data_IF_138914514131
#
_entry.id   IF_138914514131
#
_cell.length_a   1.000
_cell.length_b   1.000
_cell.length_c   1.000
_cell.angle_alpha   90.00
_cell.angle_beta   90.00
_cell.angle_gamma   90.00
#
_symmetry.space_group_name_H-M   'P 1'
#
loop_
_entity.id
_entity.type
_entity.pdbx_description
1 polymer ?
#
# COMPACT_ATOMS: atom_id res chain seq x y z
N UNK A 1 11.39 -12.67 6.85
CA UNK A 1 11.54 -13.76 6.97
C UNK A 1 10.18 -14.35 7.43
N UNK A 2 9.97 -15.36 6.97
CA UNK A 2 9.07 -16.23 7.25
C UNK A 2 9.55 -17.20 7.92
N UNK A 3 8.32 -17.58 9.23
CA UNK A 3 8.54 -18.73 9.81
C UNK A 3 8.35 -19.92 8.76
N UNK A 4 7.28 -19.60 7.67
CA UNK A 4 7.08 -21.25 7.15
C UNK A 4 7.84 -21.37 6.07
N UNK A 5 8.58 -20.64 5.61
CA UNK A 5 10.05 -21.00 5.15
C UNK A 5 10.66 -22.13 5.42
N UNK A 6 11.18 -22.11 6.66
CA UNK A 6 11.84 -23.50 7.15
C UNK A 6 11.31 -24.62 7.65
N UNK A 7 9.93 -24.51 7.68
CA UNK A 7 8.38 -26.03 8.09
C UNK A 7 8.22 -26.25 7.00
N UNK A 8 7.72 -25.76 5.75
CA UNK A 8 7.07 -26.05 4.96
C UNK A 8 7.57 -26.81 3.62
N UNK A 9 8.34 -28.10 4.26
CA UNK A 9 9.40 -28.50 3.05
C UNK A 9 8.62 -29.77 2.43
N UNK A 10 7.22 -30.43 2.86
CA UNK A 10 6.66 -31.86 2.58
C UNK A 10 5.37 -31.33 2.46
N UNK A 11 4.65 -29.92 2.44
CA UNK A 11 3.27 -30.02 1.72
C UNK A 11 2.72 -29.50 0.27
N UNK A 12 2.39 -30.22 -0.31
CA UNK A 12 2.15 -30.03 -1.73
C UNK A 12 0.63 -29.14 -1.86
N UNK A 13 0.84 -27.77 -1.99
CA UNK A 13 0.39 -26.86 -2.06
C UNK A 13 0.06 -25.50 -1.90
N UNK A 14 -0.43 -24.40 -2.07
CA UNK A 14 -0.25 -23.37 -1.64
C UNK A 14 -0.93 -23.16 -0.17
N UNK A 15 0.09 -22.12 0.77
CA UNK A 15 -0.23 -22.32 2.57
C UNK A 15 -1.34 -21.08 2.33
N UNK A 16 -1.92 -20.81 3.58
CA UNK A 16 -3.01 -19.72 3.99
C UNK A 16 -2.55 -18.93 5.47
N UNK A 17 -3.32 -17.85 5.48
CA UNK A 17 -3.08 -17.08 7.03
C UNK A 17 -3.24 -18.18 8.23
N UNK A 18 -4.67 -19.10 7.91
CA UNK A 18 -4.40 -20.13 8.85
C UNK A 18 -3.57 -21.28 9.01
N UNK A 19 -3.32 -21.78 8.43
CA UNK A 19 -2.17 -22.67 8.24
C UNK A 19 -1.26 -22.13 8.53
N UNK A 20 -0.61 -20.80 8.29
CA UNK A 20 0.50 -19.96 9.07
C UNK A 20 0.13 -19.73 10.90
N UNK A 21 -0.95 -19.47 11.00
CA UNK A 21 -1.09 -19.87 12.59
C UNK A 21 -0.77 -20.99 13.28
N UNK A 22 -1.74 -22.17 12.48
CA UNK A 22 -1.65 -23.23 12.72
C UNK A 22 -0.02 -24.06 12.88
N UNK A 23 0.58 -23.41 12.10
CA UNK A 23 2.13 -23.87 12.38
C UNK A 23 2.55 -23.12 12.87
N UNK A 24 2.53 -21.66 13.67
CA UNK A 24 2.77 -21.13 14.70
C UNK A 24 2.72 -21.42 15.73
N UNK A 25 1.50 -22.24 15.75
CA UNK A 25 1.35 -23.01 17.14
C UNK A 25 1.20 -24.56 17.45
N UNK A 26 1.44 -24.87 16.42
CA UNK A 26 2.28 -26.40 16.73
C UNK A 26 4.05 -26.52 16.79
N UNK A 27 4.48 -25.74 16.32
CA UNK A 27 5.49 -25.35 16.60
C UNK A 27 6.72 -24.79 17.20
N UNK A 28 5.72 -24.01 17.92
CA UNK A 28 6.07 -22.68 18.83
C UNK A 28 7.46 -22.42 18.97
N UNK A 29 7.87 -21.81 17.50
CA UNK A 29 9.59 -21.31 17.50
C UNK A 29 9.58 -20.17 18.18
N UNK A 30 11.13 -20.68 18.82
CA UNK A 30 11.61 -19.50 19.94
C UNK A 30 11.80 -18.20 18.75
N UNK A 31 11.61 -17.26 20.15
CA UNK A 31 11.52 -15.76 19.66
C UNK A 31 12.68 -15.31 20.02
N UNK A 32 13.51 -14.31 18.76
CA UNK A 32 14.29 -13.81 18.45
C UNK A 32 15.07 -12.67 19.67
N UNK A 33 13.87 -11.86 20.22
CA UNK A 33 14.07 -11.59 21.76
C UNK A 33 12.76 -10.85 21.74
N UNK A 34 12.65 -10.45 23.11
CA UNK A 34 12.04 -9.61 23.99
C UNK A 34 11.05 -8.70 23.06
N UNK A 35 9.86 -8.75 23.39
CA UNK A 35 8.59 -7.62 22.82
C UNK A 35 9.24 -6.56 23.34
N UNK A 36 9.36 -5.46 22.16
CA UNK A 36 9.49 -4.10 22.68
C UNK A 36 11.12 -3.69 22.66
N UNK A 37 11.88 -4.95 22.74
CA UNK A 37 13.24 -4.86 22.84
C UNK A 37 13.97 -3.53 21.48
N UNK A 38 13.98 -4.27 20.29
CA UNK A 38 14.34 -3.83 19.19
C UNK A 38 12.92 -4.27 17.95
N UNK A 39 13.49 -3.07 17.02
CA UNK A 39 12.42 -3.53 15.79
C UNK A 39 13.28 -4.61 14.74
N UNK A 40 12.16 -4.97 14.43
CA UNK A 40 12.72 -6.12 13.47
C UNK A 40 11.31 -6.52 12.20
N UNK A 41 11.70 -6.40 11.22
CA UNK A 41 10.78 -6.57 10.57
C UNK A 41 10.14 -7.49 10.12
N UNK A 42 8.64 -8.08 10.25
CA UNK A 42 8.69 -9.89 9.99
C UNK A 42 6.87 -9.50 9.31
N UNK A 43 6.95 -10.23 8.38
CA UNK A 43 5.84 -10.53 7.56
C UNK A 43 4.86 -11.79 7.78
N UNK A 44 5.22 -12.37 8.69
CA UNK A 44 4.24 -13.14 10.32
C UNK A 44 3.35 -12.26 10.57
N UNK A 45 3.80 -10.96 11.05
CA UNK A 45 2.79 -10.31 11.85
C UNK A 45 2.00 -9.87 10.91
N UNK A 46 2.35 -9.27 9.79
CA UNK A 46 0.72 -8.66 8.88
C UNK A 46 0.22 -10.03 8.76
N UNK A 47 0.47 -11.46 8.12
CA UNK A 47 -0.12 -12.40 8.38
C UNK A 47 -0.94 -12.57 9.44
N UNK A 48 -0.86 -12.27 10.52
CA UNK A 48 -1.49 -12.74 11.81
C UNK A 48 -2.28 -11.30 11.95
N UNK A 49 -1.62 -10.34 11.48
CA UNK A 49 -3.04 -9.32 11.20
C UNK A 49 -4.39 -9.74 10.91
N UNK A 50 -3.98 -9.82 9.40
CA UNK A 50 -4.92 -10.50 8.06
C UNK A 50 -5.84 -11.76 8.75
N UNK A 51 -5.25 -12.80 9.17
CA UNK A 51 -6.15 -13.93 10.37
C UNK A 51 -7.05 -13.34 11.16
N UNK A 52 -6.51 -12.91 12.31
CA UNK A 52 -7.60 -11.46 13.18
C UNK A 52 -8.52 -10.70 12.24
N UNK A 53 -8.38 -10.11 11.42
CA UNK A 53 -9.48 -9.78 10.41
C UNK A 53 -10.77 -10.36 10.26
N UNK A 54 -9.74 -11.63 9.72
CA UNK A 54 -10.99 -12.82 9.37
C UNK A 54 -11.50 -13.20 10.28
N UNK A 55 -10.90 -13.53 11.20
CA UNK A 55 -11.81 -14.70 12.58
C UNK A 55 -12.67 -13.46 13.13
N UNK A 56 -12.41 -11.86 13.43
CA UNK A 56 -13.47 -11.01 13.91
C UNK A 56 -14.42 -10.69 12.55
N UNK A 57 -14.29 -10.31 11.28
CA UNK A 57 -15.08 -10.01 10.21
C UNK A 57 -16.49 -11.23 10.20
N UNK A 58 -15.48 -12.15 10.24
CA UNK A 58 -16.01 -13.79 9.67
C UNK A 58 -15.55 -14.17 8.18
N UNK A 59 -15.45 -12.87 7.11
CA UNK A 59 -15.06 -12.57 5.88
C UNK A 59 -13.80 -13.37 5.57
N UNK A 60 -13.10 -13.57 4.38
CA UNK A 60 -11.81 -14.04 3.89
C UNK A 60 -11.33 -12.31 3.56
N UNK A 61 -10.31 -12.35 4.00
CA UNK A 61 -9.18 -11.03 3.96
C UNK A 61 -9.18 -10.03 2.20
N UNK A 62 -9.49 -11.07 1.46
CA UNK A 62 -9.93 -10.19 -0.15
C UNK A 62 -11.12 -9.92 0.35
N UNK A 63 -12.32 -10.48 0.65
CA UNK A 63 -13.51 -9.72 0.49
C UNK A 63 -13.41 -8.88 1.58
N UNK A 64 -13.02 -8.88 2.77
CA UNK A 64 -12.67 -7.43 3.58
C UNK A 64 -12.35 -6.56 3.12
N UNK A 65 -11.17 -6.50 2.69
CA UNK A 65 -10.25 -5.44 1.89
C UNK A 65 -11.04 -4.92 1.03
N UNK A 66 -12.18 -5.77 -0.22
CA UNK A 66 -12.94 -5.64 -1.25
C UNK A 66 -14.22 -4.18 -0.87
N UNK A 67 -14.59 -5.59 0.01
CA UNK A 67 -15.94 -4.72 0.78
C UNK A 67 -15.84 -3.15 1.52
N UNK A 68 -14.46 -2.97 2.53
CA UNK A 68 -14.32 -2.26 3.39
C UNK A 68 -13.56 -1.07 2.83
N UNK A 69 -12.60 -1.69 1.53
CA UNK A 69 -11.46 -0.63 0.99
C UNK A 69 -12.14 0.03 -0.43
N UNK A 70 -11.45 -1.16 -0.90
CA UNK A 70 -11.55 -1.24 -2.38
C UNK A 70 -12.55 -0.78 -3.02
N UNK A 71 -14.06 -1.28 -3.04
CA UNK A 71 -14.80 -0.77 -3.15
C UNK A 71 -15.63 0.70 -2.82
N UNK A 72 -15.64 1.00 -1.81
CA UNK A 72 -15.92 2.50 -1.10
C UNK A 72 -14.96 3.46 -1.87
N UNK A 73 -13.72 2.94 -2.10
CA UNK A 73 -12.87 3.95 -2.81
C UNK A 73 -12.54 4.04 -4.45
N UNK A 74 -13.72 3.31 -4.98
CA UNK A 74 -13.52 3.51 -6.27
C UNK A 74 -12.40 2.53 -6.66
N UNK A 75 -11.42 1.77 -6.28
CA UNK A 75 -10.33 0.95 -6.58
C UNK A 75 -10.68 -0.34 -7.15
N UNK A 76 -11.23 0.16 -8.40
CA UNK A 76 -12.04 -1.04 -9.44
C UNK A 76 -10.66 -1.99 -9.94
N UNK A 77 -9.49 -1.51 -9.89
CA UNK A 77 -8.32 -2.34 -10.69
C UNK A 77 -7.31 -2.61 -9.73
N UNK A 78 -8.12 -2.93 -8.32
CA UNK A 78 -7.39 -3.23 -6.95
C UNK A 78 -7.83 -4.29 -6.40
N UNK A 79 -7.31 -5.48 -6.19
CA UNK A 79 -7.68 -6.66 -5.60
C UNK A 79 -7.12 -7.72 -4.62
N UNK A 80 -7.12 -8.59 -4.07
CA UNK A 80 -5.96 -9.59 -3.13
C UNK A 80 -5.84 -10.53 -4.20
N UNK A 81 -4.76 -11.03 -4.22
CA UNK A 81 -4.21 -11.85 -5.20
C UNK A 81 -4.96 -13.22 -4.64
N UNK A 82 -5.39 -13.92 -5.53
CA UNK A 82 -6.01 -15.35 -5.42
C UNK A 82 -5.24 -16.71 -6.29
N UNK A 83 -4.56 -17.30 -5.64
CA UNK A 83 -3.63 -18.40 -6.72
C UNK A 83 -4.88 -19.38 -7.12
N UNK A 84 -6.32 -19.26 -6.42
CA UNK A 84 -7.27 -20.18 -7.56
C UNK A 84 -7.74 -19.41 -8.82
N UNK A 85 -7.57 -17.93 -8.58
CA UNK A 85 -7.97 -17.34 -10.50
C UNK A 85 -7.11 -17.74 -11.30
N UNK A 86 -7.76 -18.14 -12.21
CA UNK A 86 -6.27 -18.49 -13.51
C UNK A 86 -6.94 -16.87 -14.79
N UNK A 87 -7.68 -16.16 -14.40
CA UNK A 87 -7.69 -15.08 -15.48
C UNK A 87 -7.59 -14.03 -14.35
N UNK A 88 -6.62 -13.05 -14.34
CA UNK A 88 -6.26 -11.97 -14.21
C UNK A 88 -6.40 -10.49 -15.02
N UNK A 89 -7.57 -9.79 -15.77
CA UNK A 89 -7.27 -8.87 -16.80
C UNK A 89 -6.25 -7.57 -16.51
N UNK A 90 -5.61 -7.90 -17.78
CA UNK A 90 -3.99 -7.42 -17.62
C UNK A 90 -3.01 -7.16 -16.01
N UNK A 91 -3.12 -8.41 -16.00
CA UNK A 91 -1.58 -9.08 -14.99
C UNK A 91 -1.01 -9.06 -15.83
N UNK A 92 0.28 -8.10 -15.46
CA UNK A 92 1.93 -7.86 -15.76
C UNK A 92 2.92 -9.35 -15.28
N UNK A 93 3.10 -9.92 -15.91
CA UNK A 93 4.21 -10.89 -15.64
C UNK A 93 5.37 -10.01 -15.07
N UNK A 94 6.08 -10.62 -13.79
CA UNK A 94 6.97 -9.87 -12.58
C UNK A 94 8.29 -10.68 -13.40
N UNK A 95 9.14 -9.85 -13.47
CA UNK A 95 10.63 -10.42 -13.58
C UNK A 95 11.88 -9.84 -12.70
N UNK A 96 12.68 -10.91 -12.47
CA UNK A 96 13.93 -10.86 -11.37
C UNK A 96 14.68 -9.56 -12.65
N UNK A 97 15.74 -9.76 -11.23
CA UNK A 97 16.79 -8.65 -11.47
C UNK A 97 17.59 -8.78 -13.32
N UNK A 98 18.02 -9.98 -13.62
CA UNK A 98 17.24 -11.05 -15.19
C UNK A 98 17.45 -10.93 -15.92
N UNK A 99 15.86 -10.18 -15.56
CA UNK A 99 15.12 -10.30 -16.69
C UNK A 99 14.58 -12.07 -17.15
N UNK A 100 14.49 -12.87 -16.16
CA UNK A 100 13.82 -14.46 -15.56
C UNK A 100 12.22 -14.11 -15.28
N UNK A 101 11.07 -14.62 -16.12
CA UNK A 101 10.20 -14.69 -15.37
C UNK A 101 9.93 -15.51 -13.66
N UNK A 102 9.62 -14.47 -12.84
CA UNK A 102 9.34 -14.99 -11.71
C UNK A 102 8.37 -15.72 -11.29
N UNK A 103 8.40 -17.28 -11.21
CA UNK A 103 7.35 -18.12 -10.39
C UNK A 103 6.32 -17.75 -9.64
N UNK A 104 5.36 -18.44 -9.11
CA UNK A 104 4.99 -18.15 -7.73
C UNK A 104 5.40 -19.72 -7.07
N UNK A 105 4.92 -19.39 -5.42
CA UNK A 105 5.27 -20.26 -5.02
C UNK A 105 4.28 -20.37 -3.66
N UNK A 106 4.68 -21.63 -3.24
CA UNK A 106 3.73 -21.54 -1.46
C UNK A 106 2.91 -20.91 -0.64
N UNK A 107 3.53 -19.63 -0.98
CA UNK A 107 3.50 -18.55 0.04
C UNK A 107 2.87 -17.24 -0.67
N UNK A 108 2.16 -17.62 -1.83
CA UNK A 108 1.33 -17.05 -2.37
C UNK A 108 -0.02 -17.07 -2.58
N UNK A 109 -0.59 -17.90 -1.23
CA UNK A 109 -1.65 -18.07 -0.82
C UNK A 109 -1.60 -17.48 0.61
N UNK A 110 -0.94 -16.75 0.79
CA UNK A 110 -0.91 -15.83 2.24
C UNK A 110 -0.64 -14.73 1.94
N UNK A 111 -2.01 -13.98 3.12
CA UNK A 111 -2.73 -12.18 2.62
C UNK A 111 -1.84 -11.67 3.26
N UNK A 112 -1.91 -10.26 3.64
CA UNK A 112 -2.10 -9.57 5.12
C UNK A 112 -0.59 -8.42 4.23
N UNK A 113 0.49 -9.15 4.69
CA UNK A 113 1.79 -9.18 4.46
C UNK A 113 1.85 -8.33 2.81
N UNK A 114 1.57 -8.88 1.93
CA UNK A 114 1.28 -8.76 0.63
C UNK A 114 0.35 -9.05 0.03
N UNK A 115 -0.19 -9.08 -1.46
CA UNK A 115 -0.40 -9.88 -1.76
C UNK A 115 -2.13 -8.68 -2.72
N UNK A 116 -1.79 -7.71 -2.52
CA UNK A 116 -2.32 -6.77 -3.11
C UNK A 116 -1.65 -6.18 -4.32
N UNK A 117 -2.67 -6.34 -5.72
CA UNK A 117 -2.50 -5.94 -6.69
C UNK A 117 -2.96 -4.71 -7.02
N UNK A 118 -2.75 -3.53 -7.34
CA UNK A 118 -3.53 -1.87 -7.88
C UNK A 118 -2.38 -1.83 -9.07
N UNK A 119 -2.79 -0.39 -9.04
CA UNK A 119 -2.46 0.70 -10.36
C UNK A 119 -2.40 1.77 -9.63
N UNK A 120 -1.07 3.04 -10.38
CA UNK A 120 -0.92 3.66 -9.88
C UNK A 120 -2.42 4.81 -10.05
N UNK A 121 -3.24 4.64 -10.47
CA UNK A 121 -4.34 5.67 -10.36
C UNK A 121 -5.50 5.10 -9.50
N UNK A 122 -5.26 3.87 -8.64
CA UNK A 122 -6.09 3.44 -7.65
C UNK A 122 -4.80 3.55 -6.32
N UNK A 123 -3.42 3.84 -6.52
CA UNK A 123 -3.19 3.85 -5.36
C UNK A 123 -2.85 5.35 -4.70
N UNK A 124 -3.15 6.26 -6.09
CA UNK A 124 -3.75 7.39 -5.56
C UNK A 124 -5.07 7.63 -5.11
N UNK A 125 -6.10 7.00 -5.00
CA UNK A 125 -7.19 7.17 -4.45
C UNK A 125 -7.30 6.64 -2.92
N UNK A 126 -5.78 5.67 -2.93
CA UNK A 126 -5.59 4.83 -1.43
C UNK A 126 -5.01 6.15 -1.04
N UNK A 127 -4.13 7.07 -1.28
CA UNK A 127 -3.64 8.74 -0.95
C UNK A 127 -4.54 9.52 -0.62
N UNK A 128 -5.35 9.57 -1.64
CA UNK A 128 -6.50 10.81 -0.78
C UNK A 128 -6.98 10.34 -0.28
N UNK A 129 -7.79 9.07 0.09
CA UNK A 129 -8.53 8.53 1.23
C UNK A 129 -7.81 8.72 2.94
N UNK A 130 -6.65 8.61 2.73
CA UNK A 130 -5.67 8.72 4.16
C UNK A 130 -5.79 10.41 4.42
N UNK A 131 -6.27 11.21 4.00
CA UNK A 131 -6.56 12.74 4.09
C UNK A 131 -8.10 12.50 4.94
N UNK A 132 -9.26 11.52 4.52
CA UNK A 132 -10.24 11.94 4.84
C UNK A 132 -10.66 11.01 6.03
N UNK A 133 -12.09 11.02 6.54
CA UNK A 133 -12.29 9.89 7.24
C UNK A 133 -13.29 8.37 6.67
N UNK A 134 -13.31 8.59 5.38
CA UNK A 134 -14.03 7.74 4.75
C UNK A 134 -13.79 6.10 4.70
N UNK A 135 -12.79 5.80 5.50
CA UNK A 135 -12.53 3.83 5.59
C UNK A 135 -11.43 4.12 6.44
N UNK A 136 -10.64 4.86 7.26
CA UNK A 136 -9.48 5.01 8.87
C UNK A 136 -10.17 6.56 9.00
N UNK A 137 -10.56 6.69 10.26
CA UNK A 137 -10.52 7.77 11.37
C UNK A 137 -9.45 8.21 11.66
N UNK A 138 -8.92 9.91 11.47
CA UNK A 138 -7.83 10.17 11.05
C UNK A 138 -7.10 9.76 12.69
N UNK A 139 -7.76 9.88 14.09
CA UNK A 139 -7.01 9.50 15.27
C UNK A 139 -6.29 8.07 15.02
N UNK A 140 -6.67 6.65 14.58
CA UNK A 140 -6.28 5.92 13.85
C UNK A 140 -4.71 5.92 13.20
N UNK A 141 -5.16 7.14 12.23
CA UNK A 141 -4.27 7.36 11.01
C UNK A 141 -2.70 7.97 11.92
N UNK A 142 -2.83 8.85 12.67
CA UNK A 142 -2.21 9.90 13.28
C UNK A 142 -1.54 8.61 14.32
N UNK A 143 -2.05 7.91 14.91
CA UNK A 143 -0.92 6.34 15.40
C UNK A 143 -0.62 6.01 14.64
N UNK A 144 -0.79 5.34 13.41
CA UNK A 144 -0.05 4.87 12.28
C UNK A 144 1.38 5.09 11.56
N UNK A 145 1.01 6.18 11.08
CA UNK A 145 1.89 7.23 10.78
C UNK A 145 3.12 8.03 12.11
N UNK A 146 2.90 7.75 13.73
CA UNK A 146 3.69 7.56 14.41
C UNK A 146 4.71 6.85 14.58
N UNK A 147 6.03 7.34 15.04
CA UNK A 147 7.18 6.61 15.46
C UNK A 147 6.55 4.87 16.38
N UNK A 148 7.05 4.22 16.40
CA UNK A 148 6.69 3.37 17.29
C UNK A 148 8.12 2.37 17.73
N UNK A 149 9.31 2.90 18.61
CA UNK A 149 10.36 2.17 18.62
C UNK A 149 11.69 3.27 18.74
N UNK A 150 12.38 2.85 18.85
CA UNK A 150 13.95 3.86 18.62
C UNK A 150 14.15 4.56 17.31
N UNK A 151 14.53 5.67 17.00
CA UNK A 151 14.75 5.72 15.77
C UNK A 151 16.35 4.81 15.14
N UNK A 152 16.05 4.27 14.44
CA UNK A 152 17.34 3.52 13.73
C UNK A 152 18.05 3.99 12.40
N UNK A 153 19.03 4.50 13.06
CA UNK A 153 19.65 6.15 12.32
C UNK A 153 18.58 6.72 11.58
N UNK A 154 18.34 6.80 10.47
CA UNK A 154 17.73 8.12 9.71
C UNK A 154 15.97 7.08 9.60
N UNK A 155 15.55 6.38 10.17
CA UNK A 155 14.44 5.39 9.96
C UNK A 155 13.36 5.15 11.15
N UNK A 156 12.18 5.04 11.27
CA UNK A 156 11.33 4.50 11.90
C UNK A 156 10.14 3.95 11.37
N UNK A 157 9.32 2.93 12.25
CA UNK A 157 8.10 2.07 11.64
C UNK A 157 7.23 2.34 12.62
N UNK A 158 5.94 2.78 11.98
CA UNK A 158 5.12 3.03 12.18
C UNK A 158 3.84 1.48 12.20
N UNK A 159 2.60 1.82 11.85
CA UNK A 159 1.65 0.87 11.52
C UNK A 159 1.40 0.49 9.97
N UNK A 160 2.27 -0.25 9.36
CA UNK A 160 1.94 -0.59 8.69
C UNK A 160 3.41 0.58 7.34
N UNK A 161 4.00 1.55 7.85
CA UNK A 161 4.75 2.46 7.26
C UNK A 161 6.36 2.78 7.69
N UNK A 162 6.79 2.68 7.16
CA UNK A 162 8.38 3.53 7.32
C UNK A 162 8.49 4.73 7.06
N UNK A 163 8.95 5.68 8.37
CA UNK A 163 9.32 7.13 8.55
C UNK A 163 10.82 6.92 8.84
N UNK A 164 10.57 8.55 7.85
CA UNK A 164 12.23 8.84 7.27
C UNK A 164 12.98 10.56 7.32
N UNK A 165 13.55 10.78 8.30
CA UNK A 165 13.87 12.39 8.29
C UNK A 165 13.95 12.68 7.15
N UNK A 166 13.12 14.49 6.61
CA UNK A 166 13.22 14.85 5.46
C UNK A 166 12.82 16.60 5.75
N UNK A 167 14.22 17.18 5.65
CA UNK A 167 13.98 18.43 6.17
C UNK A 167 14.26 18.58 7.76
N UNK A 168 13.17 19.38 8.42
CA UNK A 168 12.33 19.51 8.93
C UNK A 168 11.14 18.87 9.43
N UNK A 169 10.77 17.84 8.49
CA UNK A 169 9.81 16.83 8.45
C UNK A 169 9.90 15.43 8.29
N UNK A 170 8.85 15.06 8.30
CA UNK A 170 8.94 13.19 8.02
C UNK A 170 8.17 12.61 7.12
N UNK A 171 8.91 11.85 6.15
CA UNK A 171 8.52 11.12 5.31
C UNK A 171 7.84 9.72 5.43
N UNK A 172 6.50 9.72 5.02
CA UNK A 172 5.52 8.13 5.43
C UNK A 172 5.71 7.42 4.32
N UNK A 173 5.96 6.48 4.43
CA UNK A 173 6.47 5.75 3.22
C UNK A 173 6.04 4.08 3.50
N UNK A 174 6.06 3.04 2.27
CA UNK A 174 6.38 1.97 2.44
C UNK A 174 6.63 1.52 0.68
N UNK A 175 7.74 0.51 0.86
CA UNK A 175 8.36 -0.36 -0.33
C UNK A 175 8.03 -1.87 -0.24
N UNK A 176 7.85 -2.35 -1.59
CA UNK A 176 7.32 -3.68 -1.87
C UNK A 176 7.98 -4.19 -2.84
N UNK A 177 8.22 -5.77 -2.13
CA UNK A 177 9.26 -6.18 -2.87
C UNK A 177 8.17 -8.07 -2.92
N UNK A 178 8.15 -8.76 -4.49
CA UNK A 178 7.03 -9.82 -4.29
C UNK A 178 7.82 -10.07 -5.75
N UNK A 179 8.13 -11.57 -5.92
CA UNK A 179 8.11 -12.24 -7.41
C UNK A 179 8.53 -11.24 -8.27
N UNK A 180 9.68 -10.36 -8.73
CA UNK A 180 9.79 -9.53 -9.69
C UNK A 180 9.14 -8.40 -10.09
N UNK A 181 8.40 -8.04 -8.92
CA UNK A 181 7.93 -6.83 -8.42
C UNK A 181 8.74 -6.08 -7.34
N UNK A 182 8.98 -4.52 -7.86
CA UNK A 182 9.25 -4.02 -6.55
C UNK A 182 8.22 -2.72 -6.60
N UNK A 183 7.92 -1.56 -5.67
CA UNK A 183 7.35 -0.50 -5.56
C UNK A 183 7.77 0.53 -4.43
N UNK A 184 7.30 1.81 -5.05
CA UNK A 184 7.75 2.62 -3.70
C UNK A 184 6.30 3.62 -3.57
N UNK A 185 5.75 3.98 -2.64
CA UNK A 185 4.74 4.50 -2.32
C UNK A 185 5.11 5.40 -0.96
N UNK A 186 5.61 6.80 -1.41
CA UNK A 186 6.34 7.94 -0.75
C UNK A 186 5.36 8.86 -0.71
N UNK A 187 4.92 9.11 0.63
CA UNK A 187 4.32 10.16 0.99
C UNK A 187 4.95 11.57 1.91
N UNK A 188 4.39 12.90 1.16
CA UNK A 188 4.90 14.17 1.97
C UNK A 188 3.50 15.07 2.47
N UNK A 189 3.12 14.26 3.43
CA UNK A 189 1.70 14.79 4.10
C UNK A 189 1.53 16.29 4.70
N UNK A 190 2.53 16.85 4.50
CA UNK A 190 2.32 18.33 4.60
C UNK A 190 2.17 18.76 3.74
N UNK A 191 2.84 18.35 2.64
CA UNK A 191 2.63 19.43 1.22
C UNK A 191 1.40 18.66 0.36
N UNK A 192 0.89 17.41 1.22
CA UNK A 192 0.41 16.44 -0.06
C UNK A 192 0.50 16.36 -1.53
N UNK A 193 2.05 16.42 -1.18
CA UNK A 193 2.84 15.38 -2.59
C UNK A 193 2.99 13.64 -2.19
N UNK A 194 2.58 13.03 -3.32
CA UNK A 194 2.56 11.30 -3.45
C UNK A 194 3.34 11.14 -4.32
N UNK A 195 4.20 10.26 -4.28
CA UNK A 195 4.74 9.51 -5.38
C UNK A 195 4.44 8.11 -5.56
N UNK A 196 4.20 7.67 -6.75
CA UNK A 196 3.79 6.21 -6.75
C UNK A 196 4.59 5.47 -7.83
N UNK A 197 5.46 4.38 -7.71
CA UNK A 197 6.08 3.66 -8.78
C UNK A 197 6.03 2.18 -8.67
N UNK A 198 5.06 1.52 -9.96
CA UNK A 198 5.34 -0.05 -9.62
C UNK A 198 6.14 -0.31 -10.76
N UNK A 199 6.53 -1.39 -10.75
CA UNK A 199 8.00 -1.96 -11.40
C UNK A 199 7.71 -3.49 -11.77
N UNK A 200 7.15 -3.81 -12.54
CA UNK A 200 7.13 -5.44 -13.07
C UNK A 200 8.98 -6.38 -13.06
N UNK A 201 10.03 -5.09 -12.80
CA UNK A 201 11.30 -6.33 -13.02
C UNK A 201 11.99 -5.21 -11.33
N UNK A 202 12.54 -6.71 -10.90
CA UNK A 202 13.64 -6.14 -9.91
C UNK A 202 14.66 -4.86 -9.87
N UNK A 203 14.74 -3.61 -10.04
CA UNK A 203 15.30 -2.46 -9.77
C UNK A 203 15.54 -1.78 -8.95
N UNK A 204 16.47 -1.75 -7.72
CA UNK A 204 16.85 -1.05 -7.03
C UNK A 204 16.77 0.54 -7.22
N UNK A 205 17.11 1.11 -8.10
CA UNK A 205 17.15 2.56 -8.22
C UNK A 205 15.68 3.13 -7.97
N UNK A 206 14.65 1.91 -7.52
CA UNK A 206 12.94 2.75 -7.35
C UNK A 206 13.46 3.47 -5.70
N UNK A 207 14.32 2.84 -5.10
CA UNK A 207 14.42 3.70 -3.85
C UNK A 207 14.93 5.29 -4.43
N UNK A 208 15.39 5.29 -5.11
CA UNK A 208 15.66 6.44 -5.53
C UNK A 208 14.71 7.74 -5.74
N UNK A 209 13.82 7.44 -6.07
CA UNK A 209 12.59 7.89 -6.75
C UNK A 209 12.22 9.07 -5.11
N UNK A 210 12.34 8.99 -4.07
CA UNK A 210 12.63 9.42 -2.96
C UNK A 210 12.69 11.08 -3.27
N UNK A 211 14.00 11.15 -3.93
CA UNK A 211 15.41 12.28 -4.57
C UNK A 211 13.97 12.99 -5.04
N UNK A 212 13.33 12.74 -6.02
CA UNK A 212 12.10 13.83 -6.54
C UNK A 212 11.22 14.54 -5.51
N UNK A 213 11.28 14.16 -4.47
CA UNK A 213 10.21 15.22 -3.16
C UNK A 213 11.40 15.79 -2.78
N UNK A 214 12.60 15.93 -3.07
CA UNK A 214 13.38 16.94 -2.69
C UNK A 214 13.20 18.25 -4.27
N UNK A 215 12.92 18.27 -5.05
CA UNK A 215 12.67 18.86 -6.54
C UNK A 215 11.46 19.58 -6.46
N UNK A 216 10.25 18.45 -5.97
CA UNK A 216 8.62 18.62 -5.92
C UNK A 216 8.71 20.09 -4.28
N UNK A 217 9.09 19.67 -3.52
CA UNK A 217 9.52 20.90 -2.21
C UNK A 217 10.20 22.28 -2.54
N UNK A 218 11.29 22.01 -3.28
CA UNK A 218 11.86 23.41 -3.53
C UNK A 218 11.09 23.80 -4.51
N UNK A 219 10.36 23.11 -5.74
CA UNK A 219 9.50 23.71 -6.60
C UNK A 219 8.41 24.72 -5.96
N UNK A 220 7.76 24.19 -4.48
CA UNK A 220 6.79 24.52 -4.08
C UNK A 220 6.95 25.22 -3.12
N UNK A 221 7.96 25.54 -2.54
CA UNK A 221 8.69 26.61 -1.52
C UNK A 221 8.70 28.07 -2.58
N UNK A 222 9.28 28.08 -3.71
CA UNK A 222 9.08 28.89 -4.57
C UNK A 222 7.92 29.23 -5.28
N UNK A 223 6.84 28.54 -5.24
CA UNK A 223 5.50 28.38 -5.80
C UNK A 223 4.44 28.59 -4.92
N UNK A 224 3.66 29.41 -4.55
CA UNK A 224 2.45 29.61 -3.66
C UNK A 224 1.34 28.75 -4.03
N UNK A 225 0.87 27.75 -3.72
CA UNK A 225 -0.18 26.89 -4.54
C UNK A 225 -1.57 27.73 -4.30
N UNK A 226 -2.44 28.01 -5.06
CA UNK A 226 -3.53 28.63 -5.51
C UNK A 226 -4.87 28.47 -4.43
N UNK A 227 -4.77 29.30 -3.70
CA UNK A 227 -6.11 28.85 -2.79
C UNK A 227 -7.72 28.26 -3.34
N UNK A 228 -8.03 27.79 -4.20
CA UNK A 228 -8.78 26.93 -4.94
C UNK A 228 -8.70 25.35 -5.70
N UNK A 229 -9.09 25.48 -4.14
CA UNK A 229 -9.47 23.22 -3.77
C UNK A 229 -10.55 23.34 -2.94
N UNK A 230 -11.27 24.36 -2.46
CA UNK A 230 -12.14 24.21 -1.93
C UNK A 230 -13.39 24.91 -2.45
N UNK A 231 -14.03 24.96 -3.31
CA UNK A 231 -15.60 24.98 -3.30
C UNK A 231 -16.47 24.11 -3.96
N UNK A 232 -17.25 23.20 -3.09
CA UNK A 232 -17.72 21.94 -3.22
C UNK A 232 -19.02 23.47 -3.47
N UNK A 233 -19.59 24.12 -4.24
CA UNK A 233 -21.05 24.32 -3.55
C UNK A 233 -22.04 24.10 -4.62
N UNK A 234 -23.00 23.32 -4.62
CA UNK A 234 -24.29 22.89 -5.09
C UNK A 234 -25.02 23.67 -5.39
N UNK A 235 -26.00 23.65 -6.76
CA UNK A 235 -27.44 24.61 -7.16
C UNK A 235 -26.75 25.88 -7.68
N UNK A 236 -27.35 26.27 -9.04
CA UNK A 236 -28.44 25.63 -9.77
C UNK A 236 -29.00 26.79 -10.27
N UNK A 237 -29.40 26.25 -11.75
CA UNK A 237 -30.73 27.20 -12.40
C UNK A 237 -30.65 28.77 -12.44
N UNK A 238 -30.66 29.27 -14.08
CA UNK A 238 -31.08 29.99 -14.73
C UNK A 238 -30.52 29.96 -15.98
N UNK A 239 -30.99 30.12 -17.41
CA UNK A 239 -32.26 30.39 -17.63
C UNK A 239 -32.29 31.19 -18.11
N UNK A 240 -31.82 31.75 -19.18
CA UNK A 240 -32.08 33.13 -20.48
C UNK A 240 -31.08 33.30 -21.98
N UNK A 241 -31.49 33.11 -23.04
CA UNK A 241 -32.08 34.01 -24.23
C UNK A 241 -30.76 34.61 -24.99
N UNK A 242 -30.92 34.13 -26.04
CA UNK A 242 -30.46 35.09 -27.12
C UNK A 242 -28.95 34.72 -27.79
N UNK A 243 -29.14 34.65 -29.31
CA UNK A 243 -29.94 34.85 -30.55
C UNK A 243 -29.13 33.99 -31.18
N UNK A 244 -29.80 33.54 -32.57
CA UNK A 244 -29.19 33.12 -33.94
C UNK A 244 -29.28 34.32 -34.42
N UNK A 245 -29.01 34.05 -35.74
CA UNK A 245 -28.37 34.40 -37.49
C UNK A 245 -27.73 35.88 -37.60
N UNK A 246 -26.85 34.85 -38.48
CA UNK A 246 -26.76 35.71 -40.02
C UNK A 246 -25.07 35.97 -39.68
N UNK A 247 -23.84 35.53 -40.73
CA UNK A 247 -23.86 35.40 -41.97
C UNK A 247 -22.96 35.10 -42.87
N UNK A 248 -23.22 34.03 -43.64
CA UNK A 248 -22.04 33.70 -44.75
C UNK A 248 -20.61 34.82 -45.06
N UNK A 249 -19.46 34.48 -44.65
CA UNK A 249 -18.56 34.62 -46.23
C UNK A 249 -17.15 33.61 -45.60
#
# INVERSE_FOLDING_TARGET
>A
MYLCSSVNKDENGFIDNQQVVDYLTRYHPSRYFRPDLRFNYSNTNYCLLAAIVEKISGESFSQFMTDHFFQPLGMKHTFIYDKTDTVIPNRVQGYNANYNRSGIDFLDGVTGDKGVYSTTADMLKWDQALYTNQVINQKTLKQAFAPHGRWMRQRNYGYGWWLMPFGDDTLTYHDGWWHGFNCAFIRDVKYHNTIIVLSNHVNWCINKSRELLYVLRATLKESSVPADLSSDNTQGTEGNTHSGENASE
#
